data_IF_730548078663
#
_entry.id   IF_730548078663
#
_cell.length_a   1.000
_cell.length_b   1.000
_cell.length_c   1.000
_cell.angle_alpha   90.00
_cell.angle_beta   90.00
_cell.angle_gamma   90.00
#
_symmetry.space_group_name_H-M   'P 1'
#
loop_
_entity.id
_entity.type
_entity.pdbx_description
1 polymer ?
#
# COMPACT_ATOMS: atom_id res chain seq x y z
N UNK A 1 -2.10 11.27 -2.67
CA UNK A 1 -1.07 10.56 -1.65
C UNK A 1 -0.87 9.52 -2.01
N UNK A 2 -0.11 8.65 -1.69
CA UNK A 2 0.43 7.39 -2.15
C UNK A 2 -0.65 6.66 -1.73
N UNK A 3 -0.70 4.68 -2.04
CA UNK A 3 -1.61 4.03 -1.23
C UNK A 3 -0.99 3.34 -0.07
N UNK A 4 0.07 3.87 0.38
CA UNK A 4 0.37 3.35 1.71
C UNK A 4 0.12 4.65 2.73
N UNK A 5 -0.61 5.51 2.52
CA UNK A 5 -1.48 6.10 3.58
C UNK A 5 -2.74 6.94 3.31
N UNK A 6 -3.56 6.30 4.28
CA UNK A 6 -5.00 6.72 4.56
C UNK A 6 -5.61 8.20 5.63
N UNK A 7 -6.41 9.20 5.07
CA UNK A 7 -6.74 9.62 5.94
C UNK A 7 -8.35 9.47 6.70
N UNK A 8 -8.05 9.85 8.16
CA UNK A 8 -9.61 8.59 8.69
C UNK A 8 -10.01 9.41 9.40
N UNK A 9 -10.92 9.03 10.04
CA UNK A 9 -11.72 9.64 11.28
C UNK A 9 -11.72 8.58 12.38
N UNK A 10 -10.85 8.52 13.49
CA UNK A 10 -10.91 7.58 14.96
C UNK A 10 -12.17 7.67 15.64
N UNK A 11 -12.96 6.63 15.83
CA UNK A 11 -13.62 6.37 16.74
C UNK A 11 -12.76 5.83 17.94
N UNK A 12 -13.47 6.64 19.37
CA UNK A 12 -12.53 6.13 20.28
C UNK A 12 -13.47 6.02 21.17
N UNK A 13 -14.39 5.72 21.07
CA UNK A 13 -15.65 5.39 21.61
C UNK A 13 -16.31 6.96 22.59
N UNK A 14 -17.68 6.47 23.06
CA UNK A 14 -18.04 7.60 24.66
C UNK A 14 -18.76 8.84 23.28
N UNK A 15 -18.76 8.66 22.25
CA UNK A 15 -18.98 9.98 21.40
C UNK A 15 -17.70 10.53 21.17
N UNK A 16 -17.01 10.11 21.72
CA UNK A 16 -15.22 11.40 21.09
C UNK A 16 -14.61 10.51 19.74
N UNK A 17 -14.69 11.65 19.13
CA UNK A 17 -13.71 11.48 17.88
C UNK A 17 -12.50 11.81 17.40
N UNK A 18 -11.66 11.50 17.02
CA UNK A 18 -10.03 12.06 16.31
C UNK A 18 -10.27 12.16 14.87
N UNK A 19 -10.72 13.44 14.57
CA UNK A 19 -11.00 13.92 13.16
C UNK A 19 -9.91 14.04 12.34
N UNK A 20 -9.82 13.80 11.45
CA UNK A 20 -8.42 14.11 10.39
C UNK A 20 -7.30 13.45 10.61
N UNK A 21 -7.43 12.76 10.84
CA UNK A 21 -5.99 11.52 11.52
C UNK A 21 -5.25 10.66 10.05
N UNK A 22 -3.88 11.09 9.88
CA UNK A 22 -3.28 10.66 9.04
C UNK A 22 -2.42 9.54 9.41
N UNK A 23 -3.10 7.95 8.90
CA UNK A 23 -2.41 6.84 8.96
C UNK A 23 -1.48 6.59 7.78
N UNK A 24 -0.34 5.90 8.28
CA UNK A 24 0.42 5.36 7.44
C UNK A 24 0.57 4.11 7.73
N UNK A 25 0.41 2.98 6.81
CA UNK A 25 0.05 1.74 6.53
C UNK A 25 1.18 0.93 6.95
N UNK A 26 1.16 0.20 7.93
CA UNK A 26 2.28 -0.13 8.82
C UNK A 26 3.04 -1.12 7.77
N UNK A 27 4.24 -1.28 8.33
CA UNK A 27 4.84 -2.50 7.32
C UNK A 27 5.44 -2.51 6.25
N UNK A 28 4.67 -1.58 5.14
CA UNK A 28 4.49 -1.80 3.73
C UNK A 28 5.10 -0.49 3.11
N UNK A 29 5.18 -0.74 1.74
CA UNK A 29 6.30 0.69 0.82
C UNK A 29 5.13 0.64 -0.12
N UNK A 30 4.63 1.33 -0.91
CA UNK A 30 4.09 1.14 -2.23
C UNK A 30 4.73 1.97 -3.01
N UNK A 31 4.45 1.80 -4.68
CA UNK A 31 5.14 2.85 -5.22
C UNK A 31 4.57 3.83 -5.13
N UNK A 32 5.37 5.33 -5.60
CA UNK A 32 4.69 6.36 -5.70
C UNK A 32 3.67 6.36 -7.22
N UNK A 33 2.52 7.55 -6.34
CA UNK A 33 1.34 8.02 -7.61
C UNK A 33 1.76 9.48 -8.01
N UNK A 34 3.09 10.23 -7.16
CA UNK A 34 3.10 11.51 -7.44
C UNK A 34 4.43 11.09 -7.91
N UNK A 35 5.07 11.05 -8.83
CA UNK A 35 6.24 10.72 -9.70
C UNK A 35 6.07 11.35 -10.96
N UNK A 36 7.75 11.60 -11.73
CA UNK A 36 7.88 11.92 -12.92
C UNK A 36 7.95 10.47 -13.76
N UNK A 37 7.93 9.21 -12.78
CA UNK A 37 7.92 7.95 -13.55
C UNK A 37 7.24 7.65 -14.20
N UNK A 38 6.77 7.47 -15.51
CA UNK A 38 5.34 7.04 -15.42
C UNK A 38 5.17 5.54 -15.49
N UNK A 39 5.85 4.78 -15.40
CA UNK A 39 5.91 3.44 -15.31
C UNK A 39 5.47 2.94 -13.65
N UNK A 40 6.45 4.32 -12.44
CA UNK A 40 6.02 3.92 -11.10
C UNK A 40 4.68 4.06 -10.53
N UNK A 41 4.30 5.62 -11.41
CA UNK A 41 3.36 5.99 -11.31
C UNK A 41 2.32 4.97 -11.40
N UNK A 42 1.95 4.45 -12.94
CA UNK A 42 0.85 3.43 -13.06
C UNK A 42 0.76 2.56 -11.95
N UNK A 43 1.86 1.53 -11.66
CA UNK A 43 1.78 0.95 -10.46
C UNK A 43 1.45 1.46 -9.04
N UNK A 44 1.92 2.60 -8.94
CA UNK A 44 1.60 3.43 -7.36
C UNK A 44 -0.40 3.90 -7.42
N UNK A 45 -1.01 4.64 -8.27
CA UNK A 45 -2.10 4.61 -8.86
C UNK A 45 -2.95 3.38 -8.38
N UNK A 46 -2.65 2.10 -9.06
CA UNK A 46 -2.66 0.45 -9.16
C UNK A 46 -2.85 0.11 -8.07
N UNK A 47 -1.93 0.52 -6.65
CA UNK A 47 -1.94 0.20 -5.73
C UNK A 47 -2.71 1.27 -4.50
N UNK A 48 -3.15 2.38 -5.06
CA UNK A 48 -4.13 3.32 -4.71
C UNK A 48 -5.66 3.13 -4.78
N UNK A 49 -5.83 2.36 -5.76
CA UNK A 49 -7.18 2.31 -6.39
C UNK A 49 -7.31 0.64 -5.25
N UNK A 50 -6.49 -0.35 -5.11
CA UNK A 50 -6.56 -1.41 -4.42
C UNK A 50 -7.14 -1.05 -2.94
N UNK A 51 -6.60 -0.21 -2.50
CA UNK A 51 -6.59 0.39 -1.01
C UNK A 51 -8.42 1.16 -0.77
N UNK A 52 -8.69 1.55 -2.40
CA UNK A 52 -9.98 1.79 -1.54
C UNK A 52 -11.09 1.16 -2.08
N UNK A 53 -10.45 0.24 -2.54
CA UNK A 53 -11.48 -1.42 -2.94
C UNK A 53 -11.66 -1.56 -1.22
N UNK A 54 -10.50 -1.88 -0.71
CA UNK A 54 -11.08 -2.59 0.63
C UNK A 54 -11.21 -2.07 1.49
N UNK A 55 -10.93 -0.45 1.29
CA UNK A 55 -11.09 0.70 2.48
C UNK A 55 -12.00 1.83 1.51
N UNK A 56 -13.24 1.91 1.03
CA UNK A 56 -14.28 2.41 0.57
C UNK A 56 -14.40 3.48 1.33
N UNK A 57 -14.85 4.95 0.63
CA UNK A 57 -14.74 6.11 1.46
C UNK A 57 -16.26 6.34 2.30
N UNK A 58 -15.60 6.76 3.77
CA UNK A 58 -17.29 6.47 4.32
C UNK A 58 -17.73 5.34 4.60
N UNK A 59 -16.70 4.41 4.64
CA UNK A 59 -16.95 2.93 5.36
C UNK A 59 -16.63 2.84 6.84
N UNK A 60 -16.29 1.86 7.23
CA UNK A 60 -16.38 1.85 8.51
C UNK A 60 -15.75 0.55 8.73
N UNK A 61 -13.76 1.08 9.34
CA UNK A 61 -13.15 -0.17 9.55
C UNK A 61 -12.72 -0.02 10.95
N UNK A 62 -12.21 -1.57 11.04
CA UNK A 62 -10.95 -2.07 12.05
C UNK A 62 -9.62 -1.45 11.98
N UNK A 63 -9.22 -0.52 12.87
CA UNK A 63 -8.35 0.10 12.27
C UNK A 63 -6.70 -0.67 14.13
N UNK A 64 -6.02 -1.48 13.77
CA UNK A 64 -5.31 -1.78 15.09
C UNK A 64 -3.82 -1.20 14.64
N UNK A 65 -3.99 0.11 15.44
CA UNK A 65 -2.80 1.05 15.78
C UNK A 65 -1.58 0.29 16.14
N UNK A 66 -0.01 0.95 15.75
CA UNK A 66 1.34 0.38 15.67
C UNK A 66 2.11 1.53 16.61
N UNK A 67 2.56 1.33 17.41
CA UNK A 67 3.52 2.54 18.55
C UNK A 67 4.63 2.58 17.33
N UNK A 68 4.61 4.20 17.05
CA UNK A 68 5.64 4.21 16.55
C UNK A 68 6.79 5.15 17.69
N UNK A 69 7.61 4.15 17.64
CA UNK A 69 9.00 4.33 18.35
C UNK A 69 9.71 5.58 18.25
N UNK A 70 10.10 6.38 17.01
CA UNK A 70 10.44 7.61 16.55
C UNK A 70 9.50 8.43 16.66
N UNK A 71 8.65 8.55 17.08
CA UNK A 71 7.42 9.94 16.71
C UNK A 71 7.72 10.51 16.03
N UNK A 72 8.47 10.69 14.83
CA UNK A 72 8.38 11.58 13.28
C UNK A 72 7.63 11.55 13.13
N UNK A 73 7.37 12.64 12.59
CA UNK A 73 5.61 13.18 11.92
C UNK A 73 4.97 13.09 12.16
N UNK A 74 4.41 12.91 13.21
CA UNK A 74 3.41 13.00 14.09
C UNK A 74 2.20 11.94 13.63
N UNK A 75 2.59 11.20 12.75
CA UNK A 75 2.28 10.44 12.14
C UNK A 75 1.74 8.98 13.11
N UNK A 76 0.45 8.77 12.74
CA UNK A 76 0.15 7.40 13.34
C UNK A 76 0.31 6.19 12.41
N UNK A 77 0.87 5.48 12.90
CA UNK A 77 0.90 3.83 12.34
C UNK A 77 -0.02 2.92 12.61
N UNK A 78 -0.42 2.30 11.47
CA UNK A 78 -1.84 1.08 11.57
C UNK A 78 -1.97 0.61 10.41
N UNK A 79 -2.93 -0.57 10.61
CA UNK A 79 -3.20 -1.72 10.27
C UNK A 79 -4.80 -2.04 10.12
N UNK A 80 -5.31 -2.00 9.39
CA UNK A 80 -6.52 -1.96 8.86
C UNK A 80 -6.70 -3.97 8.48
N UNK A 81 -7.70 -4.43 9.97
CA UNK A 81 -8.51 -5.67 9.58
C UNK A 81 -9.21 -5.88 8.02
N UNK A 82 -9.52 -6.97 7.75
CA UNK A 82 -10.21 -6.86 6.56
C UNK A 82 -10.35 -8.71 6.40
N UNK A 83 -11.68 -8.86 5.69
CA UNK A 83 -11.91 -10.69 5.50
C UNK A 83 -11.87 -10.40 4.34
N UNK A 84 -11.11 -11.44 4.04
CA UNK A 84 -10.30 -11.96 2.47
C UNK A 84 -11.48 -12.82 1.96
N UNK A 85 -12.57 -12.63 1.00
CA UNK A 85 -13.52 -13.55 1.11
C UNK A 85 -12.94 -14.69 0.21
N UNK A 86 -11.67 -14.29 -0.74
CA UNK A 86 -11.58 -15.77 -1.63
C UNK A 86 -10.49 -16.38 -0.98
N UNK A 87 -9.65 -15.73 0.27
CA UNK A 87 -8.53 -16.95 0.36
C UNK A 87 -9.61 -17.38 2.40
N UNK A 88 -10.89 -16.90 2.15
CA UNK A 88 -11.54 -17.41 3.76
C UNK A 88 -11.17 -17.00 4.38
N UNK A 89 -10.43 -15.39 4.92
CA UNK A 89 -9.87 -15.44 6.28
C UNK A 89 -10.22 -13.84 6.76
N UNK A 90 -9.61 -14.12 7.83
CA UNK A 90 -9.21 -12.47 8.29
C UNK A 90 -7.77 -12.39 8.63
N UNK A 91 -7.33 -10.88 7.86
CA UNK A 91 -6.15 -10.31 7.57
C UNK A 91 -6.10 -9.17 7.77
N UNK A 92 -4.92 -8.45 7.18
CA UNK A 92 -4.88 -7.02 7.16
C UNK A 92 -4.72 -6.64 5.71
N UNK A 93 -5.22 -5.13 5.40
CA UNK A 93 -4.97 -4.79 4.13
C UNK A 93 -3.54 -4.23 4.04
N UNK A 94 -2.73 -4.19 4.76
CA UNK A 94 -1.16 -4.07 4.75
C UNK A 94 -0.79 -5.84 4.33
N UNK A 95 -1.36 -6.89 4.89
CA UNK A 95 -0.62 -7.98 4.26
C UNK A 95 -1.36 -8.00 3.39
N UNK A 96 -2.13 -8.34 2.83
CA UNK A 96 -3.20 -8.05 1.63
C UNK A 96 -1.91 -7.44 0.37
N UNK A 97 -1.88 -6.39 0.56
CA UNK A 97 -1.45 -5.47 -0.40
C UNK A 97 0.46 -6.21 -0.88
N UNK A 98 0.72 -6.33 0.27
CA UNK A 98 2.06 -7.77 0.31
C UNK A 98 1.47 -8.76 -1.22
N UNK A 99 0.55 -9.50 -0.59
CA UNK A 99 0.82 -10.89 -0.91
C UNK A 99 -0.10 -10.59 -2.49
N UNK A 100 -0.28 -9.39 -2.61
CA UNK A 100 -0.96 -9.27 -3.89
C UNK A 100 -0.30 -8.62 -5.29
N UNK A 101 1.10 -8.16 -4.00
CA UNK A 101 2.09 -7.69 -5.13
C UNK A 101 2.13 -6.14 -5.30
N UNK A 102 1.19 -5.38 -4.62
CA UNK A 102 0.73 -4.34 -4.72
C UNK A 102 1.44 -3.05 -3.67
N UNK A 103 2.43 -4.17 -3.04
CA UNK A 103 3.07 -2.88 -1.51
C UNK A 103 4.51 -3.85 -1.72
N UNK A 104 5.88 -3.65 -0.94
CA UNK A 104 6.60 -4.29 -0.96
C UNK A 104 6.77 -4.49 0.34
N UNK A 105 7.30 -5.38 1.45
CA UNK A 105 7.38 -5.33 3.01
C UNK A 105 8.36 -4.62 3.12
N UNK A 106 8.36 -3.74 4.23
CA UNK A 106 9.26 -2.71 4.37
C UNK A 106 9.37 -2.77 6.05
N UNK A 107 11.18 -2.96 6.53
CA UNK A 107 11.06 -3.34 7.81
C UNK A 107 13.18 -2.66 7.68
N UNK A 108 13.41 -1.89 7.12
CA UNK A 108 14.75 -0.77 7.24
C UNK A 108 15.07 -1.04 6.40
N UNK A 109 15.35 -2.24 5.45
CA UNK A 109 15.71 -2.12 4.34
C UNK A 109 16.06 -1.80 2.89
N UNK A 110 17.41 -1.37 2.84
CA UNK A 110 17.30 -0.35 1.53
C UNK A 110 16.98 0.19 0.22
N UNK A 111 17.02 1.15 -0.14
CA UNK A 111 16.33 1.79 -0.67
C UNK A 111 16.79 1.00 -2.69
N UNK A 112 17.81 0.83 -2.28
CA UNK A 112 18.03 -0.33 -3.77
C UNK A 112 17.49 -1.74 -3.50
N UNK A 113 17.35 -2.05 -2.20
CA UNK A 113 16.79 -3.34 -2.19
C UNK A 113 14.76 -3.51 -2.39
N UNK A 114 14.39 -2.38 -1.88
CA UNK A 114 12.86 -1.71 -2.08
C UNK A 114 12.57 -1.52 -3.56
N UNK A 115 13.69 -0.90 -4.19
CA UNK A 115 13.40 -0.69 -5.71
C UNK A 115 13.72 -2.01 -6.53
N UNK A 116 14.64 -3.01 -5.88
CA UNK A 116 14.32 -4.36 -7.05
C UNK A 116 13.08 -4.80 -6.46
N UNK A 117 12.69 -4.74 -4.89
CA UNK A 117 11.20 -5.58 -4.95
C UNK A 117 10.67 -5.25 -5.50
N UNK A 118 10.20 -3.90 -5.70
CA UNK A 118 9.19 -3.23 -6.82
C UNK A 118 8.97 -3.67 -7.71
N UNK A 119 9.84 -3.92 -8.42
CA UNK A 119 10.35 -4.40 -10.14
C UNK A 119 10.17 -5.48 -10.22
N UNK A 120 10.12 -6.97 -9.16
CA UNK A 120 9.52 -7.89 -8.66
C UNK A 120 8.36 -8.08 -8.95
N UNK A 121 7.81 -7.26 -8.38
CA UNK A 121 6.31 -6.94 -8.33
C UNK A 121 5.52 -6.35 -9.53
N UNK A 122 5.71 -5.66 -10.14
CA UNK A 122 5.70 -5.15 -11.61
C UNK A 122 5.67 -6.33 -12.25
N UNK A 123 6.57 -7.30 -12.79
CA UNK A 123 6.49 -8.10 -13.13
C UNK A 123 5.62 -9.14 -13.05
N UNK A 124 5.37 -9.76 -11.51
CA UNK A 124 4.06 -10.59 -11.21
C UNK A 124 2.85 -9.83 -11.56
N UNK A 125 2.36 -9.09 -11.15
CA UNK A 125 1.11 -8.05 -11.92
C UNK A 125 1.03 -8.19 -13.24
N UNK A 126 2.34 -7.80 -14.17
CA UNK A 126 2.01 -7.97 -16.29
C UNK A 126 1.52 -9.35 -16.02
N UNK A 127 2.52 -10.46 -15.34
CA UNK A 127 2.13 -11.68 -15.67
C UNK A 127 0.95 -12.61 -15.57
N UNK A 128 0.01 -12.00 -14.40
CA UNK A 128 -0.82 -12.62 -13.75
C UNK A 128 -2.28 -11.59 -14.63
N UNK A 129 -1.89 -10.57 -15.42
CA UNK A 129 -2.73 -9.92 -15.91
C UNK A 129 -3.65 -8.99 -15.17
N UNK A 130 -3.18 -8.52 -14.25
CA UNK A 130 -3.50 -8.09 -12.65
C UNK A 130 -3.57 -6.29 -13.40
N UNK A 131 -3.15 -5.94 -14.25
CA UNK A 131 -3.00 -4.57 -14.60
C UNK A 131 -2.30 -4.43 -16.50
N UNK A 132 -3.06 -3.73 -16.58
CA UNK A 132 -3.24 -3.81 -18.62
C UNK A 132 -1.86 -3.31 -18.28
N UNK A 133 -0.68 -3.77 -19.19
CA UNK A 133 0.93 -2.95 -19.34
C UNK A 133 1.63 -3.82 -20.78
N UNK A 134 2.06 -3.56 -21.11
CA UNK A 134 3.26 -3.82 -21.98
C UNK A 134 4.04 -4.75 -21.69
N UNK A 135 4.17 -6.11 -21.40
CA UNK A 135 5.00 -6.61 -21.04
C UNK A 135 6.67 -6.09 -21.64
N UNK A 136 6.53 -5.74 -23.01
CA UNK A 136 7.80 -5.36 -23.84
C UNK A 136 8.67 -4.24 -23.54
N UNK A 137 7.12 -3.10 -22.81
CA UNK A 137 7.54 -1.64 -22.35
C UNK A 137 8.10 -2.34 -20.66
N UNK A 138 7.48 -2.86 -19.85
CA UNK A 138 8.33 -3.47 -18.75
C UNK A 138 9.56 -3.69 -18.67
N UNK A 139 9.56 -4.51 -19.68
CA UNK A 139 11.26 -5.29 -20.08
C UNK A 139 12.34 -4.16 -19.97
N UNK A 140 11.89 -2.98 -20.73
CA UNK A 140 12.77 -2.23 -21.14
C UNK A 140 13.18 -1.14 -19.86
N UNK A 141 11.98 -1.25 -19.20
CA UNK A 141 12.09 -0.64 -18.10
C UNK A 141 13.07 -1.16 -16.46
N UNK A 142 12.59 -2.63 -16.75
CA UNK A 142 13.71 -3.29 -15.29
C UNK A 142 15.03 -3.13 -16.17
N UNK A 143 15.35 -3.25 -17.57
CA UNK A 143 16.78 -3.09 -18.19
C UNK A 143 17.36 -1.48 -17.93
N UNK A 144 16.52 -0.44 -17.58
CA UNK A 144 17.09 0.89 -17.37
C UNK A 144 17.13 0.95 -15.86
N UNK A 145 16.59 -0.09 -15.22
CA UNK A 145 17.23 0.19 -13.94
C UNK A 145 17.85 -0.96 -12.81
N UNK A 146 18.29 -1.84 -13.84
CA UNK A 146 19.13 -2.85 -13.44
C UNK A 146 21.00 -2.35 -13.59
#
# INVERSE_FOLDING_TARGET
MDGDTVDIDIDLGFGVWMQKQRIRLHGIDTPESRTRDLVEKKFGLEAKRMILEWLPIDSIQKLITVKDKSGKYGRILGKFEIFDSEEDRTTTVNDWMINNYHAVAYHGQSKDDIANEHLKNYQALVEQNQIEFSQSDLDTYIISRS
#
